data_IF_974793058747
#
_entry.id   IF_974793058747
#
_cell.length_a   1.000
_cell.length_b   1.000
_cell.length_c   1.000
_cell.angle_alpha   90.00
_cell.angle_beta   90.00
_cell.angle_gamma   90.00
#
_symmetry.space_group_name_H-M   'P 1'
#
loop_
_entity.id
_entity.type
_entity.pdbx_description
1 polymer ?
#
# COMPACT_ATOMS: atom_id res chain seq x y z
N UNK A 1 2.96 -17.41 -17.43
CA UNK A 1 3.69 -16.81 -16.51
C UNK A 1 3.62 -16.44 -15.13
N UNK A 2 4.97 -16.65 -14.24
CA UNK A 2 4.30 -17.65 -13.00
C UNK A 2 3.73 -17.09 -11.90
N UNK A 3 3.08 -16.73 -11.23
CA UNK A 3 2.10 -16.60 -10.16
C UNK A 3 3.48 -16.76 -8.84
N UNK A 4 4.24 -17.61 -8.71
CA UNK A 4 5.07 -17.71 -7.78
C UNK A 4 6.46 -16.74 -8.02
N UNK A 5 6.64 -15.92 -8.91
CA UNK A 5 7.50 -14.91 -9.24
C UNK A 5 7.29 -13.78 -8.58
N UNK A 6 6.01 -13.21 -8.59
CA UNK A 6 5.83 -11.94 -7.96
C UNK A 6 5.86 -12.09 -6.11
N UNK A 7 4.95 -13.03 -6.12
CA UNK A 7 5.52 -13.74 -4.33
C UNK A 7 6.71 -13.81 -4.17
N UNK A 8 7.75 -14.79 -5.09
CA UNK A 8 9.02 -14.91 -4.16
C UNK A 8 9.58 -13.89 -3.74
N UNK A 9 9.62 -12.74 -4.57
CA UNK A 9 10.57 -11.32 -4.77
C UNK A 9 10.14 -10.66 -3.23
N UNK A 10 9.19 -11.29 -2.65
CA UNK A 10 8.27 -10.37 -1.39
C UNK A 10 9.08 -11.08 -0.15
N UNK A 11 9.74 -12.20 -0.56
CA UNK A 11 9.94 -13.85 0.43
C UNK A 11 11.59 -13.88 0.19
N UNK A 12 12.02 -13.54 -0.82
CA UNK A 12 13.54 -13.87 -0.93
C UNK A 12 14.23 -13.04 -0.27
N UNK A 13 14.14 -12.14 0.86
CA UNK A 13 15.37 -11.44 1.14
C UNK A 13 15.51 -11.26 2.96
N UNK A 14 15.87 -12.95 3.18
CA UNK A 14 15.73 -12.83 5.10
C UNK A 14 15.35 -11.80 6.10
N UNK A 15 15.21 -12.20 7.18
CA UNK A 15 15.18 -13.87 8.00
C UNK A 15 13.76 -14.34 8.44
N UNK A 16 13.33 -15.58 8.60
CA UNK A 16 12.30 -16.00 8.76
C UNK A 16 10.75 -15.36 8.66
N UNK A 17 10.14 -15.21 7.54
CA UNK A 17 9.30 -14.91 6.61
C UNK A 17 8.07 -14.12 7.86
N UNK A 18 8.07 -13.22 7.54
CA UNK A 18 6.73 -12.26 8.94
C UNK A 18 6.14 -11.46 7.94
N UNK A 19 5.03 -11.72 7.46
CA UNK A 19 4.60 -10.33 6.83
C UNK A 19 3.64 -9.62 8.03
N UNK A 20 3.84 -8.18 7.88
CA UNK A 20 3.96 -7.37 8.67
C UNK A 20 4.48 -7.36 9.82
N UNK A 21 5.42 -8.21 9.94
CA UNK A 21 5.82 -8.74 11.58
C UNK A 21 5.27 -10.21 11.98
N UNK A 22 4.33 -10.53 11.40
CA UNK A 22 3.39 -11.93 11.91
C UNK A 22 3.80 -12.69 10.86
N UNK A 23 4.56 -14.29 11.44
CA UNK A 23 4.75 -15.49 11.10
C UNK A 23 3.56 -15.81 10.21
N UNK A 24 3.76 -16.75 9.29
CA UNK A 24 2.36 -17.65 8.51
C UNK A 24 1.96 -18.34 9.61
N UNK A 25 2.18 -19.10 10.89
CA UNK A 25 1.34 -19.54 11.82
C UNK A 25 0.52 -18.98 12.82
N UNK A 26 0.98 -17.11 13.09
CA UNK A 26 0.38 -16.73 14.02
C UNK A 26 -0.63 -15.62 13.03
N UNK A 27 -0.81 -15.32 11.43
CA UNK A 27 -1.44 -15.37 10.61
C UNK A 27 -2.72 -16.13 10.78
N UNK A 28 -2.22 -17.45 10.24
CA UNK A 28 -3.13 -18.55 10.66
C UNK A 28 -4.16 -18.49 11.87
N UNK A 29 -3.47 -18.56 12.57
CA UNK A 29 -4.20 -17.65 14.19
C UNK A 29 -5.70 -16.77 13.72
N UNK A 30 -4.71 -15.86 13.70
CA UNK A 30 -5.82 -14.56 13.23
C UNK A 30 -6.89 -14.27 12.28
N UNK A 31 -7.25 -14.67 11.31
CA UNK A 31 -7.46 -15.49 10.27
C UNK A 31 -8.06 -16.72 10.33
N UNK A 32 -8.97 -17.22 10.94
CA UNK A 32 -9.64 -18.53 10.63
C UNK A 32 -10.72 -17.94 9.91
N UNK A 33 -11.58 -17.51 9.96
CA UNK A 33 -12.83 -17.39 9.02
C UNK A 33 -12.35 -17.09 7.16
N UNK A 34 -13.46 -18.10 6.79
CA UNK A 34 -12.74 -18.14 5.01
C UNK A 34 -12.79 -17.28 4.60
N UNK A 35 -12.73 -16.41 3.75
CA UNK A 35 -12.87 -15.37 2.87
C UNK A 35 -14.48 -15.39 2.38
N UNK A 36 -15.15 -14.61 2.41
CA UNK A 36 -16.64 -14.31 1.77
C UNK A 36 -15.97 -14.80 -0.01
N UNK A 37 -16.43 -15.54 -0.85
CA UNK A 37 -16.53 -16.28 -1.76
C UNK A 37 -17.28 -14.92 -3.00
N UNK A 38 -17.54 -13.95 -2.29
CA UNK A 38 -18.11 -12.54 -2.99
C UNK A 38 -17.30 -12.09 -3.90
N UNK A 39 -17.35 -12.37 -5.58
CA UNK A 39 -16.76 -11.49 -5.83
C UNK A 39 -16.28 -10.08 -5.70
N UNK A 40 -15.37 -9.17 -5.31
CA UNK A 40 -15.09 -7.78 -4.87
C UNK A 40 -15.98 -7.29 -5.92
N UNK A 41 -16.65 -6.59 -5.80
CA UNK A 41 -17.55 -5.01 -6.40
C UNK A 41 -16.38 -4.35 -7.38
N UNK A 42 -15.27 -4.13 -6.88
CA UNK A 42 -14.20 -3.67 -7.23
C UNK A 42 -13.44 -4.67 -7.92
N UNK A 43 -12.09 -4.56 -9.08
CA UNK A 43 -11.34 -5.61 -9.26
C UNK A 43 -9.91 -5.04 -8.05
N UNK A 44 -9.34 -5.97 -7.30
CA UNK A 44 -9.01 -5.95 -6.62
C UNK A 44 -7.09 -5.21 -7.31
N UNK A 45 -6.76 -4.18 -6.08
CA UNK A 45 -5.78 -3.01 -6.15
C UNK A 45 -4.48 -3.93 -7.33
N UNK A 46 -3.66 -3.56 -8.02
CA UNK A 46 -2.67 -3.83 -9.00
C UNK A 46 -1.35 -4.95 -7.53
N UNK A 47 -1.55 -4.10 -6.59
CA UNK A 47 -0.58 -4.48 -5.30
C UNK A 47 -1.18 -4.74 -4.13
N UNK A 48 -2.33 -5.81 -4.09
CA UNK A 48 -3.03 -6.60 -3.53
C UNK A 48 -2.82 -7.93 -3.46
N UNK A 49 -2.61 -8.66 -2.47
CA UNK A 49 -1.88 -10.48 -2.98
C UNK A 49 -2.97 -11.02 -1.98
N UNK A 50 -3.29 -12.13 -2.66
CA UNK A 50 -4.28 -12.83 -1.79
C UNK A 50 -3.62 -13.83 -1.41
N UNK A 51 -3.63 -14.21 0.17
CA UNK A 51 -2.83 -15.16 1.38
C UNK A 51 -3.39 -16.75 1.15
N UNK A 52 -4.22 -16.77 0.31
CA UNK A 52 -5.31 -18.13 0.87
C UNK A 52 -4.35 -19.14 0.40
N UNK A 53 -3.36 -19.08 -1.20
CA UNK A 53 -2.76 -20.17 -1.26
C UNK A 53 -1.67 -20.40 -0.34
N UNK A 54 -1.20 -19.58 0.93
CA UNK A 54 -0.91 -20.30 2.04
C UNK A 54 -0.91 -20.63 2.60
N UNK A 55 -2.71 -20.92 2.55
CA UNK A 55 -3.81 -21.21 4.41
C UNK A 55 -4.09 -20.07 4.94
N UNK A 56 -3.91 -18.52 4.38
CA UNK A 56 -4.30 -17.73 5.55
C UNK A 56 -5.26 -17.03 4.64
N UNK A 57 -6.91 -17.35 4.73
CA UNK A 57 -7.74 -16.38 3.88
C UNK A 57 -7.52 -14.93 4.31
N UNK A 58 -6.67 -14.54 3.95
CA UNK A 58 -6.73 -12.83 4.01
C UNK A 58 -5.95 -12.22 2.38
N UNK A 59 -6.18 -10.67 2.74
CA UNK A 59 -4.93 -10.02 1.37
C UNK A 59 -4.31 -9.26 2.34
N UNK A 60 -2.95 -9.14 1.57
CA UNK A 60 -1.91 -8.41 1.64
C UNK A 60 -1.99 -7.41 1.13
N UNK A 61 -1.84 -5.93 1.63
CA UNK A 61 -1.31 -5.15 0.64
C UNK A 61 -0.44 -3.76 1.15
N UNK A 62 0.53 -3.38 0.65
CA UNK A 62 1.54 -2.67 0.92
C UNK A 62 1.27 -1.34 0.16
N UNK A 63 1.35 -0.10 1.12
CA UNK A 63 0.55 1.05 0.30
C UNK A 63 1.89 2.05 0.74
N UNK A 64 1.81 3.44 -0.09
CA UNK A 64 2.66 4.38 0.47
C UNK A 64 1.96 4.87 0.38
N UNK A 65 1.50 6.35 1.60
CA UNK A 65 0.81 7.41 1.79
C UNK A 65 1.54 8.69 2.28
N UNK A 66 1.04 9.66 1.47
CA UNK A 66 1.33 11.23 1.77
C UNK A 66 0.83 11.60 3.56
N UNK A 67 1.71 12.05 4.14
CA UNK A 67 1.45 11.92 5.71
C UNK A 67 0.34 13.08 5.50
N UNK A 68 0.17 14.23 4.54
CA UNK A 68 -0.87 14.71 5.05
C UNK A 68 -2.42 13.76 4.83
N UNK A 69 -2.31 12.57 4.20
CA UNK A 69 -3.20 11.70 4.40
C UNK A 69 -3.78 10.98 5.22
N UNK A 70 -2.52 10.80 6.02
CA UNK A 70 -2.65 9.59 7.35
C UNK A 70 -3.94 9.87 8.11
N UNK A 71 -4.43 11.02 8.37
CA UNK A 71 -5.34 11.47 9.69
C UNK A 71 -6.47 10.52 8.58
N UNK A 72 -6.84 11.37 7.51
CA UNK A 72 -7.75 10.13 6.80
C UNK A 72 -7.53 8.45 6.47
N UNK A 73 -6.71 8.40 6.46
CA UNK A 73 -6.11 7.14 6.57
C UNK A 73 -6.54 6.22 7.97
N UNK A 74 -6.25 6.91 8.93
CA UNK A 74 -6.65 6.11 10.26
C UNK A 74 -7.62 6.40 10.63
N UNK A 75 -8.67 7.48 10.41
CA UNK A 75 -10.31 7.88 10.99
C UNK A 75 -10.75 6.50 10.00
N UNK A 76 -10.10 6.37 8.40
CA UNK A 76 -10.72 4.67 7.92
C UNK A 76 -10.82 3.59 8.69
N UNK A 77 -9.38 3.50 9.23
CA UNK A 77 -9.62 2.31 10.11
C UNK A 77 -10.66 2.32 11.31
N UNK A 78 -10.54 3.67 12.18
CA UNK A 78 -11.44 3.74 13.49
C UNK A 78 -12.72 3.53 12.85
N UNK A 79 -13.12 3.89 11.82
CA UNK A 79 -14.71 3.74 11.47
C UNK A 79 -14.76 2.40 11.04
N UNK A 80 -14.02 1.46 11.01
CA UNK A 80 -14.37 0.16 10.34
C UNK A 80 -14.22 -0.91 11.31
N UNK A 81 -12.72 -0.83 12.32
CA UNK A 81 -12.23 -1.69 13.17
C UNK A 81 -12.16 -0.97 14.42
N UNK A 82 -12.26 -1.26 15.64
CA UNK A 82 -11.62 -1.57 16.62
C UNK A 82 -9.95 -1.83 17.54
N UNK A 83 -9.38 -1.34 17.92
CA UNK A 83 -8.09 -1.71 18.07
C UNK A 83 -7.96 -2.90 19.04
N UNK A 84 -7.70 -4.00 18.69
CA UNK A 84 -7.94 -4.72 20.12
C UNK A 84 -6.58 -5.52 20.51
N UNK A 85 -4.83 -5.35 19.82
CA UNK A 85 -3.76 -5.22 20.20
C UNK A 85 -2.78 -4.44 20.04
N UNK A 86 -2.08 -3.91 19.96
CA UNK A 86 -0.16 -3.87 20.03
C UNK A 86 0.96 -4.53 20.25
N UNK A 87 2.04 -4.52 19.22
CA UNK A 87 2.79 -5.08 19.39
C UNK A 87 4.01 -4.12 18.55
N UNK A 88 5.18 -4.78 19.29
CA UNK A 88 6.59 -3.71 18.33
C UNK A 88 7.28 -4.93 17.53
N UNK A 89 7.38 -4.33 16.43
CA UNK A 89 8.62 -5.00 15.58
C UNK A 89 9.32 -4.18 14.68
N UNK A 90 10.91 -4.92 14.80
CA UNK A 90 11.69 -3.80 14.38
C UNK A 90 11.44 -2.49 15.21
N UNK A 91 11.18 -1.97 16.16
CA UNK A 91 10.48 -1.10 16.84
C UNK A 91 10.03 -0.01 15.94
N UNK A 92 8.95 -0.92 15.63
CA UNK A 92 7.82 0.03 14.71
C UNK A 92 6.35 -0.71 15.43
N UNK A 93 5.71 0.00 15.60
CA UNK A 93 4.44 -0.85 15.87
C UNK A 93 3.18 -1.28 15.37
N UNK A 94 2.92 -2.47 15.32
CA UNK A 94 2.05 -3.44 14.55
C UNK A 94 0.89 -3.20 15.21
N UNK A 95 -0.52 -2.73 14.74
CA UNK A 95 -1.72 -2.45 15.73
C UNK A 95 -2.63 -3.55 14.81
N UNK A 96 -3.26 -4.14 15.25
CA UNK A 96 -4.06 -5.66 15.70
C UNK A 96 -5.52 -5.16 15.39
N UNK A 97 -6.52 -4.90 14.84
CA UNK A 97 -7.85 -4.36 15.04
C UNK A 97 -9.02 -5.51 14.75
N UNK A 98 -10.06 -5.28 14.99
CA UNK A 98 -10.91 -6.09 14.83
C UNK A 98 -12.18 -5.54 14.65
N UNK A 99 -13.33 -6.03 14.00
CA UNK A 99 -14.73 -5.81 13.82
C UNK A 99 -15.27 -7.09 14.17
N UNK A 100 -16.01 -7.28 15.45
CA UNK A 100 -16.89 -8.01 16.06
C UNK A 100 -17.88 -8.39 15.32
N UNK A 101 -18.67 -7.46 14.78
CA UNK A 101 -20.25 -7.73 14.07
C UNK A 101 -19.74 -8.53 12.86
N UNK A 102 -18.33 -8.53 11.79
CA UNK A 102 -18.32 -9.02 10.65
C UNK A 102 -17.09 -9.97 10.79
N UNK A 103 -16.94 -10.63 12.39
CA UNK A 103 -15.67 -11.32 12.24
C UNK A 103 -14.56 -10.92 11.42
N UNK A 104 -14.11 -9.31 10.91
CA UNK A 104 -13.36 -8.78 10.14
C UNK A 104 -11.86 -8.50 11.27
N UNK A 105 -10.85 -8.63 10.45
CA UNK A 105 -9.79 -8.82 11.19
C UNK A 105 -8.68 -7.79 10.31
N UNK A 106 -7.98 -6.89 11.17
CA UNK A 106 -6.95 -5.98 10.25
C UNK A 106 -5.62 -6.05 10.94
N UNK A 107 -4.17 -6.47 10.07
CA UNK A 107 -3.27 -6.31 10.74
C UNK A 107 -2.88 -5.30 9.85
N UNK A 108 -2.08 -3.76 10.87
CA UNK A 108 -1.29 -2.58 10.26
C UNK A 108 0.06 -2.65 10.96
N UNK A 109 1.34 -2.63 10.27
CA UNK A 109 1.99 -2.18 10.28
C UNK A 109 2.64 -0.92 9.80
N UNK A 110 2.67 0.32 10.53
CA UNK A 110 3.28 1.59 9.54
C UNK A 110 4.35 1.97 10.00
N UNK A 111 5.04 2.94 8.98
CA UNK A 111 6.78 3.36 9.03
C UNK A 111 6.55 4.62 8.51
N UNK A 112 7.07 5.35 9.05
CA UNK A 112 7.20 7.19 8.26
C UNK A 112 8.69 7.37 8.38
N UNK A 113 9.66 6.53 8.55
CA UNK A 113 11.17 6.22 8.47
C UNK A 113 11.42 6.40 6.73
N UNK A 114 10.94 6.09 6.22
CA UNK A 114 11.16 6.04 4.93
C UNK A 114 10.67 6.92 3.69
N UNK A 115 11.96 7.58 3.36
CA UNK A 115 11.67 8.58 2.21
C UNK A 115 10.57 10.05 2.08
N UNK A 116 10.44 10.53 3.49
CA UNK A 116 9.78 11.17 3.99
C UNK A 116 8.05 10.42 3.63
N UNK A 117 8.15 9.59 3.45
CA UNK A 117 6.53 8.91 3.28
C UNK A 117 5.79 8.43 4.65
N UNK A 118 4.54 7.87 4.11
CA UNK A 118 3.80 6.86 5.18
C UNK A 118 3.97 5.58 4.84
N UNK A 119 5.00 4.45 4.72
CA UNK A 119 4.70 3.21 4.60
C UNK A 119 3.74 2.76 5.60
N UNK A 120 2.65 1.98 4.58
CA UNK A 120 1.79 1.25 5.10
C UNK A 120 1.62 -0.39 4.74
N UNK A 121 1.85 -1.46 5.62
CA UNK A 121 2.00 -2.31 5.35
C UNK A 121 0.11 -3.74 6.11
N UNK A 122 -0.63 -4.16 5.35
CA UNK A 122 -1.54 -4.41 5.95
C UNK A 122 -2.01 -5.98 5.41
N UNK A 123 -2.87 -6.90 6.48
CA UNK A 123 -3.00 -7.84 6.42
C UNK A 123 -4.55 -7.68 6.41
N UNK A 124 -5.95 -8.05 5.50
CA UNK A 124 -7.30 -8.23 6.02
C UNK A 124 -7.96 -9.03 5.40
N UNK A 125 -8.99 -9.56 6.07
CA UNK A 125 -9.99 -10.45 5.32
C UNK A 125 -11.25 -9.62 5.13
N UNK A 126 -11.21 -8.13 5.24
CA UNK A 126 -12.19 -7.32 5.06
C UNK A 126 -12.29 -6.85 3.25
N UNK A 127 -12.71 -7.34 2.49
CA UNK A 127 -13.02 -6.85 0.93
C UNK A 127 -13.59 -5.07 1.00
N UNK A 128 -14.53 -5.25 1.92
CA UNK A 128 -14.80 -3.48 2.12
C UNK A 128 -14.10 -2.30 2.53
N UNK A 129 -13.46 -2.78 3.23
CA UNK A 129 -12.03 -1.52 3.50
C UNK A 129 -10.83 -1.75 2.82
N UNK A 130 -10.83 -2.59 1.65
CA UNK A 130 -9.65 -2.31 0.80
C UNK A 130 -10.84 -2.02 -0.50
N UNK A 131 -11.69 -1.83 -0.57
CA UNK A 131 -12.46 -1.29 -1.55
C UNK A 131 -12.91 0.45 -1.27
N UNK A 132 -12.69 0.75 0.19
CA UNK A 132 -13.10 2.06 0.69
C UNK A 132 -11.73 2.51 0.65
N UNK A 133 -10.23 2.00 0.78
CA UNK A 133 -9.36 2.52 0.45
C UNK A 133 -8.99 2.77 -1.14
N UNK A 134 -9.33 2.33 -1.87
CA UNK A 134 -9.44 2.01 -3.01
C UNK A 134 -10.47 3.60 -4.10
N UNK A 135 -11.38 3.78 -2.86
CA UNK A 135 -12.23 4.63 -3.34
C UNK A 135 -11.67 6.12 -2.56
N UNK A 136 -10.94 5.81 -1.58
CA UNK A 136 -10.47 6.90 -1.19
C UNK A 136 -9.16 8.04 -1.77
N UNK A 137 -8.84 6.76 -2.81
CA UNK A 137 -7.51 7.02 -3.32
C UNK A 137 -6.18 8.51 -3.00
N UNK A 138 -6.03 7.53 -2.03
CA UNK A 138 -4.79 8.21 -0.80
C UNK A 138 -3.83 8.41 -2.01
N UNK A 139 -3.12 9.71 -1.83
CA UNK A 139 -2.02 10.01 -3.19
C UNK A 139 -0.92 9.92 -2.30
N UNK A 140 -0.09 9.24 -2.70
CA UNK A 140 1.57 8.99 -2.98
C UNK A 140 1.96 10.51 -2.58
N UNK A 141 3.18 10.36 -1.95
CA UNK A 141 3.84 11.31 -1.75
C UNK A 141 4.32 11.86 -3.20
N UNK A 142 4.94 13.28 -2.97
CA UNK A 142 5.43 13.69 -4.57
C UNK A 142 6.82 12.80 -4.78
N UNK A 143 7.42 12.42 -5.89
CA UNK A 143 9.01 12.39 -6.20
C UNK A 143 10.03 12.79 -5.86
N UNK A 144 9.50 14.38 -5.61
CA UNK A 144 10.79 15.29 -5.42
C UNK A 144 10.94 15.59 -4.02
N UNK A 145 9.67 15.41 -3.10
CA UNK A 145 9.33 14.87 -1.43
C UNK A 145 10.45 13.99 -1.05
N UNK A 146 9.60 13.12 -1.64
CA UNK A 146 10.02 11.38 -1.10
C UNK A 146 11.92 10.83 -1.27
N UNK A 147 11.89 12.04 -2.55
CA UNK A 147 14.03 11.49 -2.97
C UNK A 147 14.26 13.11 -3.26
N UNK A 148 15.16 13.45 -2.30
CA UNK A 148 16.15 14.94 -2.45
C UNK A 148 16.76 14.66 -3.81
N UNK A 149 16.89 15.76 -4.56
CA UNK A 149 17.47 15.89 -5.59
C UNK A 149 17.17 14.99 -6.70
N UNK A 150 16.21 14.71 -7.04
CA UNK A 150 15.37 13.85 -7.47
C UNK A 150 15.12 15.10 -8.95
N UNK A 151 15.76 14.36 -10.16
CA UNK A 151 15.85 15.27 -11.20
C UNK A 151 14.39 14.79 -11.83
N UNK A 152 13.47 15.46 -12.27
CA UNK A 152 12.35 15.53 -13.46
C UNK A 152 12.23 14.97 -14.71
N UNK A 153 13.68 14.88 -14.95
CA UNK A 153 14.12 14.20 -16.49
C UNK A 153 14.55 12.96 -16.20
N UNK A 154 14.85 12.58 -14.85
CA UNK A 154 14.68 11.03 -14.65
C UNK A 154 13.63 10.08 -14.11
N UNK A 155 12.36 10.94 -14.22
CA UNK A 155 10.89 10.28 -14.59
C UNK A 155 11.19 9.64 -15.52
N UNK A 156 10.44 8.13 -15.41
CA UNK A 156 10.06 7.61 -16.35
C UNK A 156 11.25 6.96 -16.32
N UNK A 157 12.25 6.90 -16.44
CA UNK A 157 13.54 6.08 -17.10
C UNK A 157 13.88 4.89 -15.89
N UNK A 158 14.76 3.95 -16.73
CA UNK A 158 14.60 2.94 -15.80
C UNK A 158 15.96 3.02 -15.04
N UNK A 159 15.41 3.24 -13.21
CA UNK A 159 16.02 3.41 -12.32
C UNK A 159 16.61 2.62 -11.52
N UNK A 160 17.60 2.48 -11.04
CA UNK A 160 18.56 1.52 -9.62
C UNK A 160 18.08 1.51 -8.53
N UNK A 161 18.30 0.86 -7.69
CA UNK A 161 17.89 0.90 -6.29
C UNK A 161 16.72 1.10 -5.55
N UNK A 162 16.86 2.32 -4.56
CA UNK A 162 15.60 2.24 -3.68
C UNK A 162 15.16 3.30 -4.99
N UNK A 163 15.57 4.48 -5.48
CA UNK A 163 14.68 5.24 -6.78
C UNK A 163 13.29 3.90 -7.68
N UNK A 164 14.09 3.45 -8.29
CA UNK A 164 13.65 2.03 -9.09
C UNK A 164 12.58 1.89 -8.43
N UNK A 165 12.99 1.12 -7.29
CA UNK A 165 11.96 0.41 -6.33
C UNK A 165 10.32 0.84 -6.28
N UNK A 166 10.55 2.38 -5.92
CA UNK A 166 9.49 3.04 -5.66
C UNK A 166 8.45 3.68 -7.19
N UNK A 167 9.98 3.85 -7.44
CA UNK A 167 9.13 4.30 -8.77
C UNK A 167 8.11 3.23 -9.64
N UNK A 168 8.59 1.78 -9.47
CA UNK A 168 7.85 0.97 -10.30
C UNK A 168 6.92 0.37 -8.73
N UNK A 169 6.95 0.09 -8.10
CA UNK A 169 5.65 0.20 -6.84
C UNK A 169 4.95 0.71 -6.55
N UNK A 170 5.13 1.81 -6.40
CA UNK A 170 4.15 3.08 -6.21
C UNK A 170 3.56 4.19 -6.96
N UNK A 171 5.06 5.10 -7.19
CA UNK A 171 4.62 5.96 -7.84
C UNK A 171 3.58 5.84 -9.66
N UNK A 172 4.79 5.10 -10.52
CA UNK A 172 4.35 4.52 -11.98
C UNK A 172 2.75 3.68 -11.88
N UNK A 173 2.50 3.00 -11.52
CA UNK A 173 1.03 2.72 -10.82
C UNK A 173 -0.09 3.73 -10.34
N UNK A 174 0.60 4.47 -9.20
CA UNK A 174 -0.48 5.51 -8.97
C UNK A 174 -0.76 6.57 -10.28
N UNK A 175 0.70 7.03 -10.77
CA UNK A 175 0.29 7.95 -11.77
C UNK A 175 -0.55 7.91 -13.39
N UNK A 176 -0.18 6.75 -13.50
CA UNK A 176 -0.82 5.87 -14.58
C UNK A 176 -2.63 5.54 -14.28
N UNK A 177 -3.02 5.09 -12.86
CA UNK A 177 -4.38 5.20 -12.90
C UNK A 177 -4.82 6.95 -12.36
N UNK A 178 -4.02 7.90 -13.06
CA UNK A 178 -4.91 9.37 -12.71
C UNK A 178 -5.37 9.70 -14.34
N UNK A 179 -5.99 10.05 -14.31
CA UNK A 179 -6.89 11.14 -15.59
C UNK A 179 -5.97 12.53 -15.72
N UNK A 180 -5.65 13.25 -16.45
CA UNK A 180 -5.43 14.27 -16.76
C UNK A 180 -5.77 15.21 -15.67
N UNK A 181 -6.92 15.56 -15.33
CA UNK A 181 -7.29 16.23 -14.39
C UNK A 181 -7.04 16.30 -12.84
N UNK A 182 -6.74 14.70 -12.68
CA UNK A 182 -6.19 14.00 -11.18
C UNK A 182 -4.71 14.40 -11.39
N UNK A 183 -3.97 14.09 -12.41
CA UNK A 183 -2.84 14.74 -12.60
C UNK A 183 -2.31 16.49 -12.34
N UNK A 184 -3.07 17.04 -12.85
CA UNK A 184 -3.36 18.56 -12.83
C UNK A 184 -3.61 19.07 -11.05
N UNK A 185 -4.41 18.27 -10.67
CA UNK A 185 -5.25 18.36 -9.08
C UNK A 185 -3.96 18.40 -8.43
N UNK A 186 -2.89 16.99 -8.36
CA UNK A 186 -1.88 16.78 -7.82
C UNK A 186 -1.06 17.24 -7.90
N UNK A 187 -0.61 18.08 -9.12
CA UNK A 187 0.62 18.95 -9.26
C UNK A 187 -0.01 20.53 -8.26
N UNK A 188 -1.12 20.65 -8.55
CA UNK A 188 -1.68 22.19 -7.57
C UNK A 188 -1.69 21.89 -6.28
N UNK A 189 -1.91 20.85 -5.48
CA UNK A 189 -2.26 20.61 -4.41
C UNK A 189 -0.64 20.30 -3.68
N UNK A 190 0.65 20.32 -4.70
CA UNK A 190 1.86 19.69 -4.48
C UNK A 190 2.90 21.15 -4.64
N UNK A 191 2.50 21.99 -5.20
CA UNK A 191 2.72 23.23 -5.99
C UNK A 191 4.28 22.90 -6.48
N UNK A 192 3.97 21.68 -7.51
CA UNK A 192 4.57 21.10 -8.47
C UNK A 192 5.22 22.35 -9.35
N UNK A 193 6.53 21.93 -9.66
CA UNK A 193 7.74 22.85 -10.21
C UNK A 193 6.84 23.09 -11.85
N UNK A 194 6.75 23.51 -12.65
CA UNK A 194 6.69 23.41 -14.26
C UNK A 194 7.17 22.45 -14.72
N UNK A 195 8.60 22.01 -14.38
CA UNK A 195 9.29 20.55 -15.15
C UNK A 195 8.78 19.63 -14.51
N UNK A 196 8.44 19.50 -13.34
CA UNK A 196 7.83 17.97 -12.29
C UNK A 196 6.12 17.76 -13.03
N UNK A 197 5.50 19.23 -13.39
CA UNK A 197 4.24 19.22 -13.86
C UNK A 197 4.34 18.51 -15.63
N UNK A 198 5.17 19.25 -15.93
CA UNK A 198 5.65 18.89 -17.62
C UNK A 198 5.70 17.33 -17.49
N UNK A 199 6.95 16.48 -16.80
CA UNK A 199 7.54 15.11 -16.84
C UNK A 199 6.03 14.24 -16.38
N UNK A 200 4.83 14.91 -14.85
CA UNK A 200 4.09 13.76 -14.85
C UNK A 200 2.83 13.94 -15.87
N UNK A 201 2.69 14.83 -16.80
CA UNK A 201 1.62 14.47 -17.50
C UNK A 201 2.35 13.67 -18.66
N UNK A 202 3.24 13.39 -18.92
CA UNK A 202 3.56 12.31 -20.19
C UNK A 202 3.60 10.97 -19.86
N UNK A 203 3.17 10.67 -18.53
CA UNK A 203 2.60 9.16 -18.13
C UNK A 203 1.49 8.95 -18.58
N UNK A 204 1.59 8.11 -18.76
CA UNK A 204 0.27 7.39 -19.72
C UNK A 204 -0.62 7.65 -20.78
N UNK A 205 0.41 8.18 -21.70
CA UNK A 205 -0.21 9.06 -22.92
C UNK A 205 0.46 7.99 -24.09
N UNK A 206 0.46 6.71 -23.69
CA UNK A 206 0.65 5.47 -24.11
C UNK A 206 -0.37 3.80 -24.42
#
# INVERSE_FOLDING_TARGET
MNFFSRIAGLFERAPKEQIAGYSLSELQAVFTEPLPHTTPALPLPLHVVSLEDTGVPAYYWALLIDGRDWDSFQALIESSFTLSHERNFNELPVSQYENVQNSQRLICLISTREFNAVTVRLVTNSTDFLEAIQRQRFAVPPPWVAFEGYNPAWWGAQLQGAQGYYNDQYFLPFFTGLSETEKLAYCARYTASQEWAASLALIGDE
#
